data_IF_564484874141
#
_entry.id   IF_564484874141
#
_cell.length_a   1.000
_cell.length_b   1.000
_cell.length_c   1.000
_cell.angle_alpha   90.00
_cell.angle_beta   90.00
_cell.angle_gamma   90.00
#
_symmetry.space_group_name_H-M   'P 1'
#
loop_
_entity.id
_entity.type
_entity.pdbx_description
1 polymer ?
#
# COMPACT_ATOMS: atom_id res chain seq x y z
N UNK A 1 9.46 -2.98 -7.80
CA UNK A 1 7.67 -3.72 -8.32
C UNK A 1 6.85 -2.78 -7.22
N UNK A 2 5.89 -2.19 -7.67
CA UNK A 2 4.75 -1.49 -7.33
C UNK A 2 3.20 -2.40 -7.01
N UNK A 3 3.10 -3.01 -6.21
CA UNK A 3 1.79 -3.73 -5.42
C UNK A 3 0.77 -2.36 -5.71
N UNK A 4 -0.65 -2.90 -6.28
CA UNK A 4 -1.76 -1.40 -6.01
C UNK A 4 -2.61 -2.63 -5.29
N UNK A 5 -3.16 -2.11 -4.72
CA UNK A 5 -4.39 -2.26 -3.57
C UNK A 5 -5.78 -1.20 -3.85
N UNK A 6 -6.87 -1.49 -4.83
CA UNK A 6 -7.55 -0.77 -4.59
C UNK A 6 -9.06 -0.98 -3.70
N UNK A 7 -9.62 0.44 -3.21
CA UNK A 7 -10.27 0.02 -2.32
C UNK A 7 -11.60 0.72 -2.54
N UNK A 8 -12.63 0.56 -2.92
CA UNK A 8 -13.96 1.34 -3.35
C UNK A 8 -15.00 1.09 -2.64
N UNK A 9 -16.05 1.86 -2.65
CA UNK A 9 -17.27 2.04 -1.95
C UNK A 9 -17.16 2.88 -0.10
N UNK A 10 -15.45 4.17 -0.54
CA UNK A 10 -15.10 4.58 0.81
C UNK A 10 -16.40 6.21 0.97
N UNK A 11 -17.30 6.20 1.98
CA UNK A 11 -17.67 7.25 1.98
C UNK A 11 -17.17 8.55 1.89
N UNK A 12 -15.38 8.55 3.00
CA UNK A 12 -14.61 9.40 2.46
C UNK A 12 -13.35 9.26 2.47
N UNK A 13 -13.29 8.85 1.02
CA UNK A 13 -11.78 8.27 0.26
C UNK A 13 -10.65 9.16 0.90
N UNK A 14 -10.66 10.75 0.91
CA UNK A 14 -10.01 11.31 1.69
C UNK A 14 -9.45 11.01 3.24
N UNK A 15 -10.22 11.10 3.96
CA UNK A 15 -10.05 10.78 5.20
C UNK A 15 -9.25 9.11 5.45
N UNK A 16 -9.90 8.50 4.39
CA UNK A 16 -9.57 6.87 4.27
C UNK A 16 -8.24 6.95 3.83
N UNK A 17 -7.81 7.58 2.87
CA UNK A 17 -6.09 7.74 2.66
C UNK A 17 -5.43 8.03 3.93
N UNK A 18 -5.71 9.28 4.84
CA UNK A 18 -4.70 9.45 5.71
C UNK A 18 -4.98 8.53 6.91
N UNK A 19 -5.89 7.51 7.44
CA UNK A 19 -5.82 6.36 7.69
C UNK A 19 -4.93 5.69 7.39
N UNK A 20 -4.87 5.22 6.22
CA UNK A 20 -3.92 4.46 5.33
C UNK A 20 -2.24 4.79 5.75
N UNK A 21 -2.13 5.79 5.43
CA UNK A 21 -0.98 6.63 5.51
C UNK A 21 -0.26 6.49 7.28
N UNK A 22 -1.58 6.91 8.17
CA UNK A 22 -0.86 6.66 9.76
C UNK A 22 -0.74 5.07 10.33
N UNK A 23 -1.60 4.67 9.38
CA UNK A 23 -0.86 3.00 9.60
C UNK A 23 0.36 2.32 9.03
N UNK A 24 1.10 3.40 8.02
CA UNK A 24 1.93 2.95 7.28
C UNK A 24 3.09 2.01 7.76
N UNK A 25 3.45 2.11 9.39
CA UNK A 25 4.68 1.06 9.58
C UNK A 25 4.01 0.05 10.24
N UNK A 26 3.06 -0.27 10.04
CA UNK A 26 1.80 -1.83 10.97
C UNK A 26 1.94 -2.66 9.51
N UNK A 27 1.45 -1.92 8.52
CA UNK A 27 0.97 -1.95 6.97
C UNK A 27 2.80 -2.72 6.71
N UNK A 28 3.22 -2.28 6.91
CA UNK A 28 4.80 -2.26 6.25
C UNK A 28 5.42 -3.23 6.68
N UNK A 29 5.37 -3.87 7.63
CA UNK A 29 5.63 -4.86 8.83
C UNK A 29 4.61 -6.01 8.42
N UNK A 30 3.66 -5.90 8.41
CA UNK A 30 2.96 -7.04 8.10
C UNK A 30 3.13 -7.52 6.49
N UNK A 31 3.45 -6.77 5.64
CA UNK A 31 3.98 -6.64 4.01
C UNK A 31 5.50 -7.72 3.85
N UNK A 32 6.28 -7.44 5.06
CA UNK A 32 7.59 -7.68 5.22
C UNK A 32 7.61 -9.11 6.11
N UNK A 33 6.52 -9.34 7.10
CA UNK A 33 6.52 -10.35 7.82
C UNK A 33 5.60 -11.56 6.68
N UNK A 34 5.54 -11.52 5.38
CA UNK A 34 4.93 -12.49 4.41
C UNK A 34 5.77 -13.09 3.79
N UNK A 35 7.07 -12.80 3.92
CA UNK A 35 8.49 -13.24 3.03
C UNK A 35 9.53 -12.72 3.57
N UNK A 36 9.91 -13.25 4.47
CA UNK A 36 10.94 -13.00 5.39
C UNK A 36 12.25 -13.67 4.75
N UNK A 37 12.67 -14.18 3.48
CA UNK A 37 13.64 -14.84 2.75
C UNK A 37 14.03 -13.36 1.56
N UNK A 38 13.28 -12.86 1.11
CA UNK A 38 13.54 -12.12 0.76
C UNK A 38 13.70 -10.87 1.32
N UNK A 39 13.21 -10.30 2.86
CA UNK A 39 13.60 -9.62 3.59
C UNK A 39 15.28 -9.82 3.67
N UNK A 40 15.58 -11.12 3.82
CA UNK A 40 16.73 -11.39 4.19
C UNK A 40 17.92 -10.96 3.36
N UNK A 41 17.46 -11.22 2.44
CA UNK A 41 18.30 -10.69 0.97
C UNK A 41 18.35 -9.33 0.90
N UNK A 42 18.19 -8.32 1.50
CA UNK A 42 17.67 -7.37 1.56
C UNK A 42 16.35 -6.27 0.89
N UNK A 43 15.95 -7.69 0.21
CA UNK A 43 14.77 -6.67 -0.51
C UNK A 43 13.54 -6.19 0.74
N UNK A 44 12.23 -6.89 0.22
CA UNK A 44 10.89 -6.57 1.01
C UNK A 44 10.34 -4.97 0.31
N UNK A 45 8.90 -5.02 1.16
CA UNK A 45 8.43 -3.78 0.86
C UNK A 45 9.39 -3.01 1.86
N UNK A 46 9.60 -1.54 0.97
CA UNK A 46 10.42 -0.24 1.38
C UNK A 46 9.47 0.79 1.54
N UNK A 47 8.23 0.91 0.56
CA UNK A 47 7.52 2.53 0.87
C UNK A 47 5.88 2.04 0.52
N UNK A 48 5.15 2.69 1.35
CA UNK A 48 3.51 2.58 1.19
C UNK A 48 3.15 3.99 1.01
N UNK A 49 2.40 4.37 -0.30
CA UNK A 49 1.91 5.35 -0.61
C UNK A 49 0.25 5.00 -0.92
N UNK A 50 -0.36 6.22 -0.41
CA UNK A 50 -1.95 6.17 -1.25
C UNK A 50 -2.28 7.22 -1.91
N UNK A 51 -3.20 6.95 -2.81
CA UNK A 51 -3.77 8.38 -3.59
C UNK A 51 -5.08 8.03 -3.93
N UNK A 52 -5.98 8.83 -4.01
CA UNK A 52 -7.19 8.57 -4.54
C UNK A 52 -7.86 9.70 -5.59
N UNK A 53 -8.50 8.65 -6.47
CA UNK A 53 -8.17 9.05 -7.71
C UNK A 53 -9.87 9.15 -8.03
N UNK A 54 -10.17 9.63 -8.89
CA UNK A 54 -12.13 9.87 -9.34
C UNK A 54 -12.05 8.97 -10.74
N UNK A 55 -13.09 8.69 -10.78
CA UNK A 55 -13.26 7.54 -12.18
C UNK A 55 -15.16 7.61 -12.39
N UNK A 56 -15.32 6.86 -13.60
CA UNK A 56 -16.46 7.18 -13.73
C UNK A 56 -17.49 6.30 -12.91
N UNK A 57 -16.82 5.09 -12.25
CA UNK A 57 -17.27 4.18 -10.91
C UNK A 57 -17.37 5.02 -10.03
N UNK A 58 -17.00 6.06 -9.34
CA UNK A 58 -16.87 6.83 -8.35
C UNK A 58 -15.27 7.10 -8.12
N UNK A 59 -15.20 7.47 -6.92
CA UNK A 59 -13.73 7.86 -6.07
C UNK A 59 -13.52 6.50 -5.74
N UNK A 60 -11.72 5.94 -5.96
CA UNK A 60 -11.38 5.02 -5.40
C UNK A 60 -9.82 5.63 -4.26
N UNK A 61 -10.11 4.86 -3.57
CA UNK A 61 -8.14 4.97 -2.55
C UNK A 61 -7.26 3.41 -3.12
N UNK A 62 -6.38 4.12 -4.06
CA UNK A 62 -5.11 3.48 -4.41
C UNK A 62 -4.16 3.67 -3.16
N UNK A 63 -4.16 2.36 -2.49
CA UNK A 63 -2.59 1.99 -1.95
C UNK A 63 -1.25 1.63 -2.81
N UNK A 64 -0.53 2.06 -3.01
CA UNK A 64 0.59 1.73 -3.45
C UNK A 64 1.91 1.17 -2.68
N UNK A 65 2.29 -0.52 -2.50
CA UNK A 65 2.90 -0.97 -1.81
C UNK A 65 4.71 -0.70 -3.11
N UNK A 66 5.36 -0.38 -2.61
CA UNK A 66 6.86 -0.33 -3.18
C UNK A 66 7.77 -1.03 -2.94
N UNK A 67 8.23 -2.26 -3.70
CA UNK A 67 8.60 -3.36 -3.06
C UNK A 67 10.07 -3.84 -3.93
N UNK A 68 11.33 -4.23 -3.23
CA UNK A 68 12.07 -4.45 -3.49
C UNK A 68 12.69 -6.02 -3.87
N UNK A 69 12.16 -6.58 -5.09
CA UNK A 69 12.32 -7.47 -5.30
C UNK A 69 13.09 -8.29 -5.53
N UNK A 70 14.64 -7.82 -5.80
CA UNK A 70 15.81 -8.00 -5.93
C UNK A 70 16.03 -8.64 -7.32
N UNK A 71 16.50 -10.06 -7.49
CA UNK A 71 16.52 -10.74 -9.13
C UNK A 71 15.31 -11.37 -9.09
#
# INVERSE_FOLDING_TARGET
MVGQIQTVGIKDPYAARMRVIQAKEEIMKKANNQDPVLVSVGGGAKDLDAKVIHTTQGPMLIAELHVDCRD
#
